data_IF_455755660615
#
_entry.id   IF_455755660615
#
_cell.length_a   1.000
_cell.length_b   1.000
_cell.length_c   1.000
_cell.angle_alpha   90.00
_cell.angle_beta   90.00
_cell.angle_gamma   90.00
#
_symmetry.space_group_name_H-M   'P 1'
#
loop_
_entity.id
_entity.type
_entity.pdbx_description
1 polymer ?
#
# COMPACT_ATOMS: atom_id res chain seq x y z
N UNK A 1 0.32 13.55 10.62
CA UNK A 1 1.42 12.64 9.86
C UNK A 1 1.16 13.28 8.24
N UNK A 2 0.09 13.26 7.90
CA UNK A 2 0.46 13.48 5.92
C UNK A 2 0.69 15.23 6.13
N UNK A 3 0.10 15.98 6.86
CA UNK A 3 0.33 17.50 7.16
C UNK A 3 1.82 17.59 7.92
N UNK A 4 2.19 16.87 8.59
CA UNK A 4 3.33 17.00 9.68
C UNK A 4 4.85 16.79 9.01
N UNK A 5 5.20 15.26 7.87
CA UNK A 5 6.34 15.04 7.50
C UNK A 5 6.44 15.85 6.18
N UNK A 6 7.65 16.26 6.19
CA UNK A 6 8.87 17.49 5.16
C UNK A 6 9.96 16.87 4.43
N UNK A 7 10.26 17.21 3.53
CA UNK A 7 11.71 16.92 2.86
C UNK A 7 12.43 17.80 4.41
N UNK A 8 13.34 17.08 4.95
CA UNK A 8 14.78 18.07 5.79
C UNK A 8 13.72 18.35 6.89
N UNK A 9 13.44 17.76 7.56
CA UNK A 9 12.16 18.01 8.96
C UNK A 9 12.95 18.87 9.73
N UNK A 10 13.96 18.16 10.34
CA UNK A 10 14.93 19.04 11.06
C UNK A 10 15.90 20.25 10.53
N UNK A 11 15.78 20.70 8.86
CA UNK A 11 16.46 21.98 8.45
C UNK A 11 17.70 21.87 8.68
N UNK A 12 18.51 20.18 8.06
CA UNK A 12 19.87 20.05 8.04
C UNK A 12 20.40 20.77 7.02
N UNK A 13 21.68 21.19 7.52
CA UNK A 13 22.48 21.81 6.35
C UNK A 13 22.95 21.06 5.08
N UNK A 14 23.28 20.28 5.12
CA UNK A 14 23.97 18.46 4.69
C UNK A 14 22.63 17.49 4.94
N UNK A 15 22.12 16.92 3.65
CA UNK A 15 21.15 15.63 3.28
C UNK A 15 22.37 14.04 3.72
N UNK A 16 23.44 14.26 4.20
CA UNK A 16 24.53 13.38 4.63
C UNK A 16 24.91 13.45 6.06
N UNK A 17 24.59 14.74 6.76
CA UNK A 17 24.46 14.72 8.05
C UNK A 17 24.55 13.46 9.16
N UNK A 18 25.45 12.76 9.87
CA UNK A 18 24.77 11.48 10.82
C UNK A 18 24.18 11.81 11.64
N UNK A 19 22.99 11.02 12.14
CA UNK A 19 22.73 11.37 13.30
C UNK A 19 22.48 11.38 14.39
N UNK A 20 24.30 11.24 15.01
CA UNK A 20 24.78 11.15 15.95
C UNK A 20 25.71 12.37 16.08
N UNK A 21 25.35 13.31 14.82
CA UNK A 21 26.10 14.69 14.91
C UNK A 21 24.66 15.62 14.94
N UNK A 22 23.52 15.47 14.92
CA UNK A 22 22.19 15.94 15.62
C UNK A 22 21.98 16.13 16.72
N UNK A 23 22.27 17.12 17.00
CA UNK A 23 21.65 16.98 18.79
C UNK A 23 20.04 16.64 19.01
N UNK A 24 19.98 15.79 20.10
CA UNK A 24 18.65 15.21 20.34
C UNK A 24 17.83 16.58 20.90
N UNK A 25 17.66 17.62 21.11
CA UNK A 25 16.75 18.40 21.06
C UNK A 25 16.04 18.92 19.93
N UNK A 26 17.41 19.45 19.02
CA UNK A 26 16.73 19.75 17.40
C UNK A 26 15.64 18.77 17.05
N UNK A 27 16.34 17.09 17.36
CA UNK A 27 15.10 16.13 16.72
C UNK A 27 14.05 16.37 17.49
N UNK A 28 13.92 16.40 18.63
CA UNK A 28 13.06 16.63 19.38
C UNK A 28 12.28 17.97 19.57
N UNK A 29 12.67 19.05 18.94
CA UNK A 29 12.11 20.19 18.69
C UNK A 29 11.22 20.20 17.17
N UNK A 30 11.55 19.08 16.26
CA UNK A 30 11.42 19.16 15.02
C UNK A 30 10.10 18.10 14.98
N UNK A 31 10.62 16.81 15.62
CA UNK A 31 9.56 16.03 15.31
C UNK A 31 8.46 15.76 16.61
N UNK A 32 7.69 16.14 16.87
CA UNK A 32 6.63 16.14 17.83
C UNK A 32 6.47 14.45 18.91
N UNK A 33 6.24 14.30 19.71
CA UNK A 33 5.78 12.91 20.12
C UNK A 33 4.76 12.54 19.74
N UNK A 34 3.79 13.15 19.12
CA UNK A 34 2.58 12.50 18.55
C UNK A 34 3.11 11.99 17.15
N UNK A 35 4.02 13.00 16.31
CA UNK A 35 4.39 12.21 15.20
C UNK A 35 5.25 10.91 15.30
N UNK A 36 6.64 11.03 16.39
CA UNK A 36 7.12 9.54 16.90
C UNK A 36 6.37 8.84 16.54
N UNK A 37 5.42 8.96 17.87
CA UNK A 37 4.49 7.41 17.62
C UNK A 37 3.69 7.42 16.81
N UNK A 38 3.23 8.65 15.73
CA UNK A 38 2.59 7.88 14.24
C UNK A 38 3.30 7.33 13.37
N UNK A 39 4.78 7.68 13.10
CA UNK A 39 5.85 7.45 12.38
C UNK A 39 6.17 6.07 12.64
N UNK A 40 6.51 5.27 13.92
CA UNK A 40 6.59 3.92 14.62
C UNK A 40 5.20 3.16 14.44
N UNK A 41 3.82 3.79 14.49
CA UNK A 41 2.88 2.73 14.63
C UNK A 41 1.85 2.64 13.91
N UNK A 42 1.61 3.64 13.03
CA UNK A 42 0.83 3.60 11.81
C UNK A 42 0.42 2.02 10.84
N UNK A 43 1.92 1.79 10.24
CA UNK A 43 1.74 0.47 9.32
C UNK A 43 1.77 -0.56 10.54
N UNK A 44 1.51 -0.90 11.87
CA UNK A 44 1.15 -1.97 12.69
C UNK A 44 -0.27 -1.62 12.59
N UNK A 45 -0.95 -0.68 12.96
CA UNK A 45 -1.79 -0.40 13.19
C UNK A 45 -3.01 -0.38 11.77
N UNK A 46 -2.29 -0.41 10.99
CA UNK A 46 -2.81 -0.77 9.40
C UNK A 46 -2.84 -1.81 9.09
N UNK A 47 -1.78 -2.73 10.09
CA UNK A 47 -1.90 -4.31 9.53
C UNK A 47 -3.50 -5.13 10.12
N UNK A 48 -3.73 -4.22 11.56
CA UNK A 48 -4.73 -5.23 12.57
C UNK A 48 -5.78 -4.62 11.87
N UNK A 49 -6.66 -3.80 10.87
CA UNK A 49 -7.51 -3.51 10.44
C UNK A 49 -7.89 -4.61 9.86
N UNK A 50 -9.17 -4.69 10.06
CA UNK A 50 -10.55 -6.33 9.05
C UNK A 50 -10.19 -6.42 7.75
N UNK A 51 -10.03 -5.12 7.23
CA UNK A 51 -10.11 -4.91 5.67
C UNK A 51 -8.83 -4.18 5.34
N UNK A 52 -7.44 -4.31 5.56
CA UNK A 52 -6.55 -3.32 5.28
C UNK A 52 -7.00 -3.00 3.25
N UNK A 53 -7.30 -3.95 2.71
CA UNK A 53 -7.11 -3.90 1.10
C UNK A 53 -8.20 -2.30 0.75
N UNK A 54 -9.03 -2.14 1.43
CA UNK A 54 -9.98 -0.57 1.27
C UNK A 54 -9.20 0.45 1.79
N UNK A 55 -8.45 0.28 2.27
CA UNK A 55 -7.32 1.71 2.59
C UNK A 55 -5.82 1.51 1.99
N UNK A 56 -5.93 0.90 1.13
CA UNK A 56 -4.53 0.34 0.25
C UNK A 56 -4.14 1.41 -0.52
N UNK A 57 -5.27 2.39 -1.10
CA UNK A 57 -4.90 3.49 -2.05
C UNK A 57 -5.12 4.59 -1.66
N UNK A 58 -5.49 4.54 0.12
CA UNK A 58 -5.02 5.70 0.76
C UNK A 58 -3.56 5.90 1.30
N UNK A 59 -3.02 4.60 1.42
CA UNK A 59 -1.80 4.82 1.83
C UNK A 59 -0.62 4.54 0.87
N UNK A 60 -1.24 4.21 -0.61
CA UNK A 60 -0.15 3.76 -1.46
C UNK A 60 0.12 5.47 -1.78
N UNK A 61 -1.38 6.88 -2.08
CA UNK A 61 -1.12 8.03 -2.28
C UNK A 61 -0.20 8.23 -0.92
N UNK A 62 -0.34 8.37 0.35
CA UNK A 62 0.44 8.54 1.65
C UNK A 62 1.78 7.99 0.79
N UNK A 63 2.55 7.13 0.84
CA UNK A 63 3.49 6.68 0.78
C UNK A 63 4.49 7.20 -0.40
N UNK A 64 3.26 7.48 -1.97
CA UNK A 64 3.84 8.22 -3.08
C UNK A 64 4.93 9.54 -2.74
N UNK A 65 3.78 10.31 -1.57
CA UNK A 65 4.41 11.28 -0.99
C UNK A 65 5.02 11.46 -0.38
N UNK A 66 5.24 10.68 0.63
CA UNK A 66 5.79 11.01 2.16
C UNK A 66 6.76 9.65 2.39
N UNK A 67 6.92 9.14 1.55
CA UNK A 67 7.63 7.60 1.56
C UNK A 67 9.24 8.00 2.49
N UNK A 68 9.94 8.75 1.62
CA UNK A 68 11.27 9.13 2.09
C UNK A 68 11.09 9.90 3.52
N UNK A 69 10.27 11.26 3.51
CA UNK A 69 10.43 11.99 4.62
C UNK A 69 9.82 11.37 5.95
N UNK A 70 8.96 9.84 5.65
CA UNK A 70 8.90 9.22 6.63
C UNK A 70 10.19 8.37 7.22
N UNK A 71 10.87 7.63 6.13
CA UNK A 71 12.00 7.14 6.44
C UNK A 71 13.08 8.33 6.60
N UNK A 72 13.06 9.83 6.82
CA UNK A 72 13.98 10.25 6.98
C UNK A 72 13.84 10.57 8.63
N UNK A 73 12.44 10.46 9.32
CA UNK A 73 12.19 11.12 10.33
C UNK A 73 12.52 9.47 11.21
N UNK A 74 12.52 7.87 10.84
CA UNK A 74 12.34 7.05 11.77
C UNK A 74 14.08 6.98 11.42
N UNK A 75 14.65 7.59 10.61
CA UNK A 75 16.29 7.74 11.12
C UNK A 75 16.49 8.75 11.83
N UNK A 76 15.97 10.07 11.86
CA UNK A 76 16.15 11.51 13.12
C UNK A 76 15.52 10.45 14.61
N UNK A 77 14.75 9.92 14.28
CA UNK A 77 14.57 9.12 15.38
C UNK A 77 15.23 7.81 16.48
N UNK A 78 16.12 7.52 15.52
CA UNK A 78 17.23 6.25 15.46
C UNK A 78 16.24 4.44 15.40
N UNK A 79 15.08 4.62 14.77
CA UNK A 79 14.33 4.12 14.42
C UNK A 79 13.86 3.32 13.39
N UNK A 80 15.34 3.65 12.27
CA UNK A 80 14.93 3.33 11.06
C UNK A 80 15.08 1.62 10.64
N UNK A 81 15.24 0.82 11.54
CA UNK A 81 15.05 -0.66 11.22
C UNK A 81 13.64 -0.66 11.25
N UNK A 82 12.92 -0.29 12.06
CA UNK A 82 11.76 -0.67 12.22
C UNK A 82 10.76 -0.63 10.58
N UNK A 83 11.57 0.42 9.70
CA UNK A 83 10.88 0.96 8.06
C UNK A 83 10.64 -0.78 7.64
N UNK A 84 11.79 -1.53 7.52
CA UNK A 84 12.23 -2.85 7.27
C UNK A 84 10.76 -3.56 7.53
N UNK A 85 10.35 -3.05 8.59
CA UNK A 85 8.96 -5.08 9.03
C UNK A 85 7.80 -4.18 8.19
N UNK A 86 7.51 -2.55 8.22
CA UNK A 86 6.50 -1.87 7.52
C UNK A 86 6.55 -1.89 5.90
N UNK A 87 7.78 -2.17 5.53
CA UNK A 87 7.82 -1.92 4.10
C UNK A 87 7.37 -3.41 3.54
N UNK A 88 7.63 -4.51 4.05
CA UNK A 88 7.38 -5.82 4.14
C UNK A 88 6.13 -6.32 4.43
N UNK A 89 5.33 -5.46 5.31
CA UNK A 89 4.09 -5.69 5.01
C UNK A 89 3.39 -5.07 3.47
N UNK A 90 3.78 -3.86 3.61
CA UNK A 90 2.98 -3.36 2.23
C UNK A 90 3.54 -3.88 1.34
N UNK A 91 4.78 -4.52 1.09
CA UNK A 91 4.92 -5.39 -0.23
C UNK A 91 4.16 -6.78 0.20
N UNK A 92 3.67 -6.85 1.08
CA UNK A 92 2.79 -8.22 1.02
C UNK A 92 0.90 -7.95 0.69
N UNK A 93 1.14 -6.92 1.56
CA UNK A 93 -0.51 -6.84 0.71
C UNK A 93 -0.32 -6.52 -0.57
N UNK A 94 0.15 -5.66 -1.07
CA UNK A 94 0.14 -5.38 -2.53
C UNK A 94 0.26 -6.41 -3.30
N UNK A 95 1.13 -7.92 -3.20
CA UNK A 95 0.84 -8.82 -3.49
C UNK A 95 -0.31 -9.25 -3.37
N UNK A 96 -0.85 -9.17 -2.56
CA UNK A 96 -2.35 -9.75 -2.44
C UNK A 96 -3.46 -9.16 -2.96
N UNK A 97 -3.33 -7.71 -3.28
CA UNK A 97 -3.98 -6.87 -4.02
C UNK A 97 -3.93 -7.09 -5.63
N UNK A 98 -2.38 -7.36 -6.26
CA UNK A 98 -2.45 -7.63 -7.59
C UNK A 98 -3.22 -9.13 -7.86
N UNK A 99 -3.27 -9.58 -7.03
CA UNK A 99 -3.51 -11.17 -7.03
C UNK A 99 -5.23 -11.19 -7.30
N UNK A 100 -5.45 -10.59 -6.50
CA UNK A 100 -7.09 -10.15 -6.01
C UNK A 100 -8.04 -9.64 -7.42
N UNK A 101 -6.95 -8.16 -8.24
CA UNK A 101 -7.18 -7.95 -9.07
C UNK A 101 -7.12 -8.83 -10.28
N UNK A 102 -6.07 -9.51 -10.33
CA UNK A 102 -5.85 -10.62 -11.41
C UNK A 102 -7.05 -11.47 -11.44
N UNK A 103 -7.48 -12.05 -10.57
CA UNK A 103 -8.94 -12.96 -10.03
C UNK A 103 -9.54 -12.79 -10.78
N UNK A 104 -10.04 -11.28 -10.43
CA UNK A 104 -11.36 -10.44 -10.69
C UNK A 104 -11.36 -10.41 -12.35
N UNK A 105 -10.35 -10.40 -12.55
CA UNK A 105 -10.21 -10.18 -14.46
C UNK A 105 -10.25 -11.21 -14.99
N UNK A 106 -9.66 -12.12 -14.11
CA UNK A 106 -10.06 -13.52 -15.47
C UNK A 106 -11.97 -14.02 -14.88
N UNK A 107 -12.21 -13.91 -13.43
CA UNK A 107 -13.70 -14.34 -13.11
C UNK A 107 -14.54 -13.73 -14.33
N UNK A 108 -14.39 -12.25 -14.77
CA UNK A 108 -15.36 -11.09 -15.42
C UNK A 108 -15.26 -11.75 -16.77
N UNK A 109 -13.69 -12.22 -17.00
CA UNK A 109 -13.41 -12.52 -18.39
C UNK A 109 -14.42 -14.16 -18.90
N UNK A 110 -14.34 -14.81 -17.91
CA UNK A 110 -14.90 -16.44 -18.01
C UNK A 110 -16.50 -16.30 -18.22
N UNK A 111 -17.07 -14.83 -17.33
CA UNK A 111 -18.49 -14.30 -17.30
C UNK A 111 -18.82 -14.40 -18.29
N UNK A 112 -18.11 -13.19 -19.46
CA UNK A 112 -18.21 -12.51 -20.59
C UNK A 112 -17.86 -13.41 -21.63
N UNK A 113 -17.36 -14.28 -21.72
CA UNK A 113 -17.41 -15.71 -22.67
C UNK A 113 -18.77 -16.40 -22.42
N UNK A 114 -18.88 -16.80 -21.30
CA UNK A 114 -20.15 -17.59 -21.21
C UNK A 114 -21.61 -17.01 -21.44
N UNK A 115 -21.83 -15.63 -21.59
CA UNK A 115 -22.92 -14.54 -21.76
C UNK A 115 -22.54 -14.43 -23.62
N UNK A 116 -21.55 -14.46 -24.14
CA UNK A 116 -21.24 -14.25 -25.44
C UNK A 116 -22.25 -15.46 -26.19
N UNK A 117 -21.46 -16.70 -25.08
CA UNK A 117 -21.46 -18.41 -25.68
C UNK A 117 -23.20 -18.38 -25.93
N UNK A 118 -23.69 -17.93 -25.05
CA UNK A 118 -25.54 -18.45 -24.66
C UNK A 118 -25.74 -17.07 -25.37
N UNK A 119 -25.77 -15.94 -25.90
CA UNK A 119 -26.22 -14.99 -26.79
C UNK A 119 -26.07 -15.63 -27.96
N UNK A 120 -25.19 -16.35 -28.57
CA UNK A 120 -24.69 -16.78 -29.71
C UNK A 120 -25.77 -18.09 -29.90
N UNK A 121 -25.75 -19.12 -29.27
CA UNK A 121 -26.95 -20.19 -29.02
C UNK A 121 -28.22 -19.82 -29.49
N UNK A 122 -28.44 -19.01 -28.40
CA UNK A 122 -29.68 -18.21 -28.20
C UNK A 122 -30.50 -17.59 -29.90
N UNK A 123 -29.45 -16.93 -30.41
CA UNK A 123 -29.90 -16.53 -32.36
C UNK A 123 -29.94 -17.77 -33.13
N UNK A 124 -29.14 -18.92 -33.00
CA UNK A 124 -29.07 -20.30 -33.40
C UNK A 124 -29.85 -20.99 -33.11
N UNK A 125 -30.90 -21.69 -33.00
CA UNK A 125 -31.91 -22.61 -32.20
C UNK A 125 -31.86 -23.52 -33.04
N UNK A 126 -31.06 -24.16 -33.70
CA UNK A 126 -30.76 -25.31 -34.92
C UNK A 126 -29.34 -25.85 -34.12
N UNK A 127 -28.92 -25.59 -33.20
CA UNK A 127 -27.83 -26.38 -32.74
C UNK A 127 -28.10 -27.06 -31.01
N UNK A 128 -28.22 -28.74 -31.10
CA UNK A 128 -29.09 -29.45 -30.45
C UNK A 128 -28.23 -29.03 -28.95
N UNK A 129 -28.97 -29.01 -27.53
CA UNK A 129 -28.54 -29.00 -26.66
C UNK A 129 -27.47 -30.21 -25.89
N UNK A 130 -27.24 -31.37 -26.83
CA UNK A 130 -26.36 -32.34 -26.50
C UNK A 130 -24.52 -31.42 -26.97
N UNK A 131 -24.68 -30.38 -27.45
CA UNK A 131 -23.37 -29.61 -27.69
C UNK A 131 -22.75 -28.63 -26.57
N UNK A 132 -23.60 -28.31 -25.37
CA UNK A 132 -23.30 -27.37 -24.70
C UNK A 132 -22.54 -28.01 -23.31
N UNK A 133 -22.52 -29.37 -22.77
CA UNK A 133 -21.95 -29.39 -21.72
C UNK A 133 -20.50 -29.41 -21.76
N UNK A 134 -20.01 -29.57 -22.72
CA UNK A 134 -18.32 -29.99 -23.13
C UNK A 134 -17.28 -28.81 -22.98
N UNK A 135 -18.20 -27.24 -22.35
CA UNK A 135 -17.45 -25.67 -22.66
C UNK A 135 -18.00 -25.45 -21.35
#
# INVERSE_FOLDING_TARGET
>A
MNISLKEDICDLVWPGTQRTEIPSLRVASCISDELQYACRHWAYHFQKIETPLINLDEVFVFLQKHLFHWLEALSLIGRFRESIQVIKILQTVIKVRMAVDFLNHETNRAERTKQAAWKFAARNPRLSSHELDNY
#
